data_IF_036429714709
#
_entry.id   IF_036429714709
#
_cell.length_a   1.000
_cell.length_b   1.000
_cell.length_c   1.000
_cell.angle_alpha   90.00
_cell.angle_beta   90.00
_cell.angle_gamma   90.00
#
_symmetry.space_group_name_H-M   'P 1'
#
loop_
_entity.id
_entity.type
_entity.pdbx_description
1 polymer ?
#
# COMPACT_ATOMS: atom_id res chain seq x y z
N UNK A 1 -28.61 -8.90 9.24
CA UNK A 1 -27.67 -9.08 8.32
C UNK A 1 -26.67 -9.05 8.06
N UNK A 2 -25.60 -10.21 7.94
CA UNK A 2 -24.01 -10.67 7.94
C UNK A 2 -23.37 -9.62 7.19
N UNK A 3 -22.49 -8.82 7.40
CA UNK A 3 -21.86 -7.80 7.03
C UNK A 3 -20.77 -8.87 6.41
N UNK A 4 -20.63 -9.81 6.25
CA UNK A 4 -20.00 -10.74 4.88
C UNK A 4 -20.66 -10.70 3.65
N UNK A 5 -21.98 -10.39 3.67
CA UNK A 5 -22.93 -10.56 2.50
C UNK A 5 -22.36 -9.05 1.67
N UNK A 6 -22.30 -8.02 2.82
CA UNK A 6 -22.57 -6.76 1.78
C UNK A 6 -20.43 -6.94 1.20
N UNK A 7 -19.82 -6.99 1.66
CA UNK A 7 -18.61 -7.14 1.40
C UNK A 7 -18.15 -8.50 0.11
N UNK A 8 -19.30 -9.29 -0.05
CA UNK A 8 -19.10 -9.93 -1.63
C UNK A 8 -19.91 -9.58 -2.50
N UNK A 9 -20.57 -8.75 -2.48
CA UNK A 9 -22.23 -8.16 -3.31
C UNK A 9 -22.00 -6.94 -4.19
N UNK A 10 -20.97 -5.84 -3.55
CA UNK A 10 -20.49 -4.50 -4.00
C UNK A 10 -19.17 -4.27 -4.70
N UNK A 11 -18.32 -4.89 -4.73
CA UNK A 11 -16.75 -4.40 -5.42
C UNK A 11 -15.99 -5.87 -5.34
N UNK A 12 -15.44 -5.75 -6.52
CA UNK A 12 -14.65 -7.00 -7.36
C UNK A 12 -13.15 -6.67 -6.62
N UNK A 13 -12.97 -7.60 -5.70
CA UNK A 13 -11.97 -6.98 -5.01
C UNK A 13 -10.53 -8.66 -6.16
N UNK A 14 -9.96 -7.36 -6.12
CA UNK A 14 -8.52 -7.00 -7.18
C UNK A 14 -7.03 -6.24 -6.44
N UNK A 15 -5.95 -6.28 -6.52
CA UNK A 15 -4.99 -5.95 -6.07
C UNK A 15 -5.12 -4.35 -6.07
N UNK A 16 -5.49 -3.88 -7.42
CA UNK A 16 -5.92 -2.88 -7.28
C UNK A 16 -6.54 -2.06 -6.69
N UNK A 17 -8.04 -2.57 -6.09
CA UNK A 17 -9.15 -2.54 -5.33
C UNK A 17 -8.86 -2.04 -3.95
N UNK A 18 -7.83 -3.32 -3.73
CA UNK A 18 -7.08 -3.43 -2.23
C UNK A 18 -6.30 -1.83 -2.10
N UNK A 19 -5.06 -1.40 -3.10
CA UNK A 19 -4.84 -0.52 -2.49
C UNK A 19 -5.28 0.74 -2.82
N UNK A 20 -6.47 0.92 -3.67
CA UNK A 20 -7.20 2.05 -3.34
C UNK A 20 -7.78 2.28 -2.23
N UNK A 21 -8.43 0.64 -1.34
CA UNK A 21 -9.15 0.87 -0.14
C UNK A 21 -8.27 0.91 0.66
N UNK A 22 -6.99 0.58 0.74
CA UNK A 22 -5.76 0.86 1.64
C UNK A 22 -5.13 2.09 1.60
N UNK A 23 -5.13 3.27 0.87
CA UNK A 23 -5.25 4.70 0.27
C UNK A 23 -5.92 4.81 0.94
N UNK A 24 -7.46 4.74 0.97
CA UNK A 24 -8.09 6.01 1.78
C UNK A 24 -8.53 5.71 3.19
N UNK A 25 -8.11 4.01 3.63
CA UNK A 25 -8.08 4.11 4.99
C UNK A 25 -6.89 4.39 5.40
N UNK A 26 -6.07 4.35 5.15
CA UNK A 26 -4.37 5.32 5.39
C UNK A 26 -4.70 6.61 5.54
N UNK A 27 -5.26 7.51 4.41
CA UNK A 27 -5.74 8.79 4.59
C UNK A 27 -6.10 9.10 5.83
N UNK A 28 -7.70 8.67 6.19
CA UNK A 28 -8.32 8.93 7.42
C UNK A 28 -7.78 8.66 8.61
N UNK A 29 -6.60 6.89 8.30
CA UNK A 29 -6.03 6.91 9.74
C UNK A 29 -4.92 7.80 10.24
N UNK A 30 -3.81 8.21 8.83
CA UNK A 30 -3.04 9.55 9.35
C UNK A 30 -3.76 10.63 9.61
N UNK A 31 -5.16 11.10 9.30
CA UNK A 31 -5.60 12.83 9.32
C UNK A 31 -5.68 12.81 10.82
N UNK A 32 -6.28 11.47 11.52
CA UNK A 32 -6.66 11.05 13.03
C UNK A 32 -5.17 10.55 14.15
N UNK A 33 -4.33 10.31 13.69
CA UNK A 33 -3.17 10.37 13.94
C UNK A 33 -2.44 11.35 14.12
N UNK A 34 -2.35 12.60 12.86
CA UNK A 34 -2.07 13.61 13.06
C UNK A 34 -2.60 14.54 13.96
N UNK A 35 -3.94 14.62 13.57
CA UNK A 35 -4.77 15.11 14.86
C UNK A 35 -4.01 15.22 16.51
N UNK A 36 -4.16 13.53 16.94
CA UNK A 36 -3.83 12.97 18.11
C UNK A 36 -2.74 14.03 18.56
N UNK A 37 -1.71 13.35 17.78
CA UNK A 37 0.02 14.21 17.96
C UNK A 37 -0.35 15.86 18.08
N UNK A 38 -1.16 16.23 17.32
CA UNK A 38 -0.99 17.48 17.56
C UNK A 38 0.08 17.72 16.21
N UNK A 39 0.36 17.10 15.37
CA UNK A 39 1.36 17.52 14.47
C UNK A 39 1.27 18.53 13.36
N UNK A 40 1.88 19.63 13.16
CA UNK A 40 2.01 20.63 12.87
C UNK A 40 2.65 20.51 11.11
N UNK A 41 1.54 20.28 10.17
CA UNK A 41 1.53 20.11 8.73
C UNK A 41 2.09 21.26 8.16
N UNK A 42 2.98 21.01 7.26
CA UNK A 42 3.69 21.45 6.09
C UNK A 42 3.21 22.23 4.98
N UNK A 43 1.71 21.55 5.21
CA UNK A 43 0.93 21.75 3.58
C UNK A 43 -0.55 21.84 4.66
N UNK A 44 -1.75 21.84 3.56
CA UNK A 44 -2.85 21.55 4.30
C UNK A 44 -3.01 19.88 4.33
N UNK A 45 -3.42 19.30 5.88
CA UNK A 45 -3.02 18.61 6.54
C UNK A 45 -3.49 17.31 5.53
N UNK A 46 -4.99 17.81 4.78
CA UNK A 46 -6.26 16.42 4.63
C UNK A 46 -5.16 16.46 3.26
N UNK A 47 -4.46 17.59 2.23
CA UNK A 47 -3.37 16.78 1.05
C UNK A 47 -2.48 16.31 1.47
N UNK A 48 -1.55 16.81 2.47
CA UNK A 48 0.11 16.01 3.25
C UNK A 48 -0.37 14.30 3.14
N UNK A 49 -2.18 13.99 3.86
CA UNK A 49 -2.31 12.54 4.28
C UNK A 49 -2.41 12.13 2.83
N UNK A 50 -3.38 12.79 1.96
CA UNK A 50 -3.67 11.96 0.79
C UNK A 50 -2.23 11.74 -0.26
N UNK A 51 -1.48 12.60 -0.47
CA UNK A 51 0.05 12.44 -0.73
C UNK A 51 0.78 11.44 -0.01
N UNK A 52 0.95 10.93 1.13
CA UNK A 52 1.70 10.55 1.27
C UNK A 52 0.90 8.75 1.49
N UNK A 53 -0.41 8.72 1.95
CA UNK A 53 -1.05 7.35 1.60
C UNK A 53 -1.22 6.98 0.20
N UNK A 54 -1.15 8.10 -0.94
CA UNK A 54 -0.49 7.52 -2.23
C UNK A 54 0.48 7.00 -2.61
N UNK A 55 1.65 7.93 -2.35
CA UNK A 55 2.99 7.32 -2.59
C UNK A 55 3.15 6.14 -1.77
N UNK A 56 3.08 6.20 -0.54
CA UNK A 56 3.23 4.94 0.52
C UNK A 56 2.58 3.73 -0.37
N UNK A 57 1.74 3.64 -0.91
CA UNK A 57 0.97 2.42 -1.32
C UNK A 57 1.32 2.18 -2.68
N UNK A 58 1.53 3.14 -3.86
CA UNK A 58 2.00 2.92 -5.18
C UNK A 58 3.43 2.53 -5.11
N UNK A 59 4.13 2.80 -3.44
CA UNK A 59 5.74 2.20 -3.39
C UNK A 59 5.74 0.67 -3.28
N UNK A 60 4.81 0.55 -2.38
CA UNK A 60 4.16 -0.69 -2.08
C UNK A 60 4.24 -1.87 -3.30
N UNK A 61 2.92 -1.04 -4.04
CA UNK A 61 2.77 -1.84 -5.14
C UNK A 61 3.84 -1.82 -6.21
N UNK A 62 4.58 -0.81 -6.69
CA UNK A 62 5.40 -0.83 -7.86
C UNK A 62 6.76 -1.78 -7.05
N UNK A 63 7.15 -1.66 -5.82
CA UNK A 63 8.39 -2.47 -5.47
C UNK A 63 8.04 -3.60 -5.00
N UNK A 64 6.84 -4.46 -5.11
CA UNK A 64 6.49 -5.64 -4.80
C UNK A 64 7.26 -6.78 -5.34
N UNK A 65 7.45 -6.54 -6.26
CA UNK A 65 8.52 -7.44 -6.88
C UNK A 65 10.13 -7.84 -6.66
N UNK A 66 10.40 -6.67 -5.98
CA UNK A 66 12.09 -6.85 -5.61
C UNK A 66 11.99 -7.77 -4.18
N UNK A 67 10.91 -8.25 -3.34
CA UNK A 67 10.97 -8.71 -2.48
C UNK A 67 11.20 -7.91 -0.88
N UNK A 68 12.31 -8.28 -0.24
CA UNK A 68 12.78 -7.94 1.01
C UNK A 68 13.18 -6.25 0.34
N UNK A 69 13.99 -6.30 -0.45
CA UNK A 69 14.46 -4.37 -0.61
C UNK A 69 13.78 -3.65 -1.29
N UNK A 70 12.36 -4.71 -1.71
CA UNK A 70 11.16 -3.68 -2.23
C UNK A 70 10.67 -3.12 -1.45
N UNK A 71 10.23 -3.92 -0.06
CA UNK A 71 9.30 -3.60 0.99
C UNK A 71 10.29 -2.56 1.78
N UNK A 72 11.18 -2.95 2.17
CA UNK A 72 12.27 -1.82 2.73
C UNK A 72 12.35 -0.05 2.43
N UNK A 73 12.56 -0.73 0.92
CA UNK A 73 12.58 0.91 -0.50
C UNK A 73 11.08 1.62 -0.60
N UNK A 74 10.05 0.31 -0.24
CA UNK A 74 8.22 1.13 0.01
C UNK A 74 8.31 1.96 1.64
N UNK A 75 8.47 1.44 2.54
CA UNK A 75 8.87 1.53 3.91
C UNK A 75 9.22 2.91 3.91
N UNK A 76 10.92 3.07 3.28
CA UNK A 76 11.72 3.99 3.34
C UNK A 76 11.00 5.52 2.61
N UNK A 77 10.42 5.22 1.54
CA UNK A 77 9.95 6.00 0.75
C UNK A 77 8.43 6.60 1.42
N UNK A 78 7.64 6.03 2.12
CA UNK A 78 6.55 6.25 3.10
C UNK A 78 6.78 6.72 3.94
N UNK A 79 7.64 6.33 4.57
CA UNK A 79 8.54 7.19 5.96
C UNK A 79 9.09 8.79 5.60
N UNK A 80 9.85 9.09 4.76
CA UNK A 80 9.96 10.12 4.02
C UNK A 80 9.02 10.82 3.98
N UNK A 81 8.19 10.40 3.23
CA UNK A 81 6.77 10.96 2.07
C UNK A 81 6.08 11.66 3.77
N UNK A 82 6.19 10.93 4.59
CA UNK A 82 5.41 11.39 5.98
C UNK A 82 6.51 12.52 7.03
N UNK A 83 7.71 11.73 7.10
CA UNK A 83 8.35 13.13 7.44
C UNK A 83 8.84 14.70 6.64
N UNK A 84 7.76 14.81 5.37
CA UNK A 84 8.16 15.49 4.68
C UNK A 84 6.58 16.32 4.73
N UNK A 85 5.40 15.58 4.86
CA UNK A 85 4.04 16.40 4.92
C UNK A 85 4.09 17.13 6.69
N UNK A 86 5.05 16.47 7.33
CA UNK A 86 5.11 16.47 8.88
C UNK A 86 6.08 17.61 9.46
N UNK A 87 6.28 18.73 8.55
CA UNK A 87 7.25 19.51 8.60
C UNK A 87 8.18 18.88 9.07
N UNK A 88 9.06 17.97 9.07
CA UNK A 88 10.08 17.52 9.69
C UNK A 88 10.16 16.75 10.86
N UNK A 89 8.73 16.71 11.38
CA UNK A 89 8.59 15.93 12.74
C UNK A 89 8.73 14.55 12.56
N UNK A 90 10.28 14.36 12.67
CA UNK A 90 10.29 12.53 12.30
C UNK A 90 9.82 11.80 13.44
N UNK A 91 9.95 11.90 15.01
CA UNK A 91 9.18 10.67 16.00
C UNK A 91 7.61 10.92 15.44
N UNK A 92 6.87 11.66 15.65
CA UNK A 92 5.75 12.04 14.74
C UNK A 92 5.35 11.31 13.71
N UNK A 93 6.28 11.16 12.90
CA UNK A 93 6.11 11.00 11.04
C UNK A 93 6.28 9.21 11.79
N UNK A 94 7.25 9.00 12.66
CA UNK A 94 7.36 7.55 12.83
C UNK A 94 6.54 6.66 13.97
N UNK A 95 5.44 7.28 14.61
CA UNK A 95 4.90 6.75 14.87
C UNK A 95 3.21 6.62 13.61
N UNK A 96 3.08 7.89 12.84
CA UNK A 96 1.96 7.56 11.88
C UNK A 96 2.34 6.40 11.01
N UNK A 97 3.91 6.35 10.63
CA UNK A 97 4.48 5.28 9.87
C UNK A 97 3.84 3.96 10.30
N UNK A 98 4.35 3.90 11.84
CA UNK A 98 3.90 2.39 12.27
C UNK A 98 2.46 2.03 12.41
N UNK A 99 1.81 3.48 12.81
CA UNK A 99 0.10 2.64 12.63
C UNK A 99 -0.39 2.82 11.22
N UNK A 100 0.50 3.26 10.50
CA UNK A 100 0.44 2.80 8.86
C UNK A 100 0.38 1.76 8.39
N UNK A 101 1.63 0.80 9.18
CA UNK A 101 2.08 -0.61 8.97
C UNK A 101 0.69 -1.62 9.57
N UNK A 102 0.57 -1.07 10.93
CA UNK A 102 -0.27 -2.25 11.61
C UNK A 102 -1.61 -2.01 10.78
N UNK A 103 -2.14 -0.77 10.37
CA UNK A 103 -3.66 -0.93 9.63
C UNK A 103 -3.44 -1.85 8.15
N UNK A 104 -2.63 -1.43 7.61
CA UNK A 104 -2.05 -2.25 6.59
C UNK A 104 -2.44 -3.75 6.41
N UNK A 105 -1.60 -4.16 7.77
CA UNK A 105 -1.42 -5.72 7.89
C UNK A 105 -2.83 -5.55 8.58
N UNK A 106 -3.61 -5.15 9.62
CA UNK A 106 -4.55 -5.57 9.96
C UNK A 106 -5.91 -5.66 8.58
N UNK A 107 -5.77 -4.81 7.40
CA UNK A 107 -6.68 -4.33 6.70
C UNK A 107 -6.46 -5.79 5.57
N UNK A 108 -5.10 -6.44 5.42
CA UNK A 108 -4.72 -7.73 5.06
C UNK A 108 -5.35 -9.48 5.71
N UNK A 109 -5.05 -9.22 7.09
CA UNK A 109 -5.44 -10.35 7.77
C UNK A 109 -7.35 -10.28 7.64
N UNK A 110 -8.01 -8.62 7.60
CA UNK A 110 -9.54 -8.53 7.89
C UNK A 110 -9.94 -9.03 5.82
N UNK A 111 -9.45 -8.71 5.31
CA UNK A 111 -9.57 -9.04 3.49
C UNK A 111 -9.34 -10.41 3.20
N UNK A 112 -7.88 -10.73 3.09
CA UNK A 112 -7.81 -12.15 2.86
C UNK A 112 -8.96 -12.86 2.80
N UNK A 113 -9.31 -13.42 4.06
CA UNK A 113 -9.93 -14.77 4.32
C UNK A 113 -11.62 -14.41 3.79
N UNK A 114 -11.82 -13.41 3.10
CA UNK A 114 -13.17 -13.27 2.97
C UNK A 114 -12.76 -12.26 1.36
N UNK A 115 -12.00 -12.56 0.66
CA UNK A 115 -11.69 -12.10 -0.92
C UNK A 115 -10.69 -13.13 -1.58
N UNK A 116 -10.81 -12.78 -2.92
CA UNK A 116 -10.03 -13.81 -3.57
C UNK A 116 -8.79 -13.46 -3.66
N UNK A 117 -8.22 -12.40 -3.08
CA UNK A 117 -6.94 -12.21 -2.64
C UNK A 117 -5.38 -12.89 -2.06
N UNK A 118 -4.52 -13.25 -2.76
CA UNK A 118 -3.75 -13.98 -1.56
C UNK A 118 -2.73 -12.70 -0.87
N UNK A 119 -1.84 -13.17 -0.12
CA UNK A 119 -0.54 -12.84 0.81
C UNK A 119 0.29 -13.56 -0.04
N UNK A 120 1.25 -12.80 0.16
CA UNK A 120 2.76 -13.42 -0.20
C UNK A 120 3.56 -13.02 0.79
N UNK A 121 3.84 -13.84 1.24
CA UNK A 121 5.28 -14.36 2.80
C UNK A 121 6.39 -13.75 1.84
N UNK A 122 7.20 -12.53 2.30
CA UNK A 122 8.02 -12.11 2.14
C UNK A 122 8.88 -12.80 2.99
N UNK A 123 9.60 -13.38 3.24
CA UNK A 123 10.83 -13.63 4.26
C UNK A 123 10.51 -13.55 5.58
N UNK A 124 9.13 -13.71 5.89
CA UNK A 124 8.86 -13.64 7.40
C UNK A 124 8.62 -12.19 7.82
N UNK A 125 8.15 -11.05 6.75
CA UNK A 125 8.04 -9.70 6.86
C UNK A 125 6.80 -9.23 6.87
N UNK A 126 5.85 -8.91 6.97
CA UNK A 126 4.14 -8.40 6.55
C UNK A 126 4.15 -8.41 5.23
N UNK A 127 3.04 -9.23 5.45
CA UNK A 127 2.06 -9.54 3.84
C UNK A 127 1.82 -8.55 2.68
N UNK A 128 2.28 -8.73 1.67
CA UNK A 128 2.24 -7.81 0.40
C UNK A 128 0.67 -8.75 -0.37
N UNK A 129 -0.65 -7.75 -0.15
CA UNK A 129 -1.16 -8.29 -1.31
C UNK A 129 -0.53 -8.72 -2.53
N UNK A 130 -0.41 -9.89 -3.10
CA UNK A 130 -0.15 -10.37 -4.14
C UNK A 130 -1.42 -11.39 -4.60
N UNK A 131 -1.76 -11.35 -5.94
CA UNK A 131 -2.75 -11.51 -6.79
C UNK A 131 -3.97 -12.32 -6.19
N UNK A 132 -4.92 -11.50 -7.35
CA UNK A 132 -6.14 -11.96 -7.74
C UNK A 132 -6.05 -11.66 -9.09
N UNK A 133 -5.58 -13.06 -9.83
CA UNK A 133 -5.96 -13.41 -11.11
C UNK A 133 -4.34 -12.90 -12.16
N UNK A 134 -3.53 -12.37 -12.12
CA UNK A 134 -2.41 -12.25 -12.85
C UNK A 134 -1.14 -12.27 -12.68
N UNK A 135 -1.40 -14.14 -12.47
CA UNK A 135 0.71 -14.69 -12.58
C UNK A 135 1.10 -14.00 -13.67
N UNK A 136 1.86 -13.22 -13.55
CA UNK A 136 2.81 -12.93 -14.95
C UNK A 136 3.15 -14.01 -15.35
N UNK A 137 2.45 -14.25 -16.88
CA UNK A 137 3.10 -15.54 -18.01
C UNK A 137 4.81 -14.99 -17.19
N UNK A 138 5.82 -16.24 -17.29
CA UNK A 138 7.24 -15.84 -17.21
C UNK A 138 6.94 -15.00 -18.70
N UNK A 139 7.68 -14.07 -18.99
CA UNK A 139 7.90 -13.61 -20.64
C UNK A 139 8.78 -14.06 -20.91
N UNK A 140 8.25 -15.42 -22.08
CA UNK A 140 9.26 -16.16 -22.96
C UNK A 140 9.87 -15.57 -23.87
N UNK A 141 10.88 -16.41 -24.33
CA UNK A 141 12.15 -16.31 -25.05
C UNK A 141 11.44 -15.45 -26.11
N UNK A 142 10.44 -15.97 -26.80
CA UNK A 142 9.59 -15.17 -27.89
C UNK A 142 9.07 -13.57 -27.44
N UNK A 143 8.24 -13.47 -26.28
CA UNK A 143 8.04 -12.10 -26.01
C UNK A 143 9.13 -11.25 -25.74
N UNK A 144 10.93 -12.12 -25.16
CA UNK A 144 11.80 -11.00 -24.53
C UNK A 144 12.55 -10.67 -26.20
N UNK A 145 11.92 -11.27 -27.46
CA UNK A 145 12.40 -10.89 -28.34
C UNK A 145 11.75 -9.87 -29.13
N UNK A 146 10.27 -9.91 -29.07
CA UNK A 146 9.06 -8.95 -29.70
C UNK A 146 9.84 -7.44 -28.93
N UNK A 147 10.24 -7.41 -27.69
CA UNK A 147 10.06 -6.50 -27.24
C UNK A 147 11.69 -5.42 -27.49
N UNK A 148 12.38 -6.51 -28.05
CA UNK A 148 13.66 -6.16 -28.59
C UNK A 148 13.61 -5.29 -29.48
N UNK A 149 12.92 -5.90 -30.19
CA UNK A 149 12.65 -5.26 -31.94
C UNK A 149 12.78 -3.73 -31.65
N UNK A 150 13.46 -2.83 -32.73
CA UNK A 150 13.31 -1.53 -32.56
C UNK A 150 11.83 -1.24 -33.33
N UNK A 151 11.17 -0.36 -32.29
CA UNK A 151 9.92 0.27 -33.06
C UNK A 151 9.92 0.72 -34.27
N UNK A 152 9.61 0.41 -35.46
CA UNK A 152 9.03 0.77 -36.68
C UNK A 152 8.24 2.27 -36.73
#
# INVERSE_FOLDING_TARGET
MDVAVLAKAAITWTPVTFYVTATIVHTLMILLVFKLLHVDPEHNTFIGAVIAALVGNAAVFFLRDFGLFGNLGAAAIYFATLAAVSSGEVLKSLLVFTAALAVYAGLGMFLTPRTPLTVEKIGGLPEIMMTGGLTPEPITEEDSNELAKPAE
#
